data_IF_110998497484
#
_entry.id   IF_110998497484
#
_cell.length_a   1.000
_cell.length_b   1.000
_cell.length_c   1.000
_cell.angle_alpha   90.00
_cell.angle_beta   90.00
_cell.angle_gamma   90.00
#
_symmetry.space_group_name_H-M   'P 1'
#
loop_
_entity.id
_entity.type
_entity.pdbx_description
1 polymer ?
#
# COMPACT_ATOMS: atom_id res chain seq x y z
N UNK A 1 -20.12 11.00 0.92
CA UNK A 1 -19.27 10.39 0.05
C UNK A 1 -18.70 9.34 0.47
N UNK A 2 -18.81 8.75 0.89
CA UNK A 2 -18.41 7.08 1.10
C UNK A 2 -18.43 6.12 0.20
N UNK A 3 -17.62 5.89 -0.59
CA UNK A 3 -17.33 5.08 -1.54
C UNK A 3 -17.06 3.78 -1.40
N UNK A 4 -17.57 2.52 -1.47
CA UNK A 4 -17.01 1.46 -1.10
C UNK A 4 -16.06 0.92 -1.20
N UNK A 5 -15.00 -0.04 -0.22
CA UNK A 5 -13.66 -0.74 -0.47
C UNK A 5 -13.79 -1.01 -2.09
N UNK A 6 -14.78 -1.75 -2.76
CA UNK A 6 -15.09 -2.55 -3.57
C UNK A 6 -15.02 -1.29 -4.73
N UNK A 7 -15.13 -0.10 -4.28
CA UNK A 7 -14.80 1.23 -5.28
C UNK A 7 -13.78 1.29 -5.88
N UNK A 8 -12.68 1.18 -4.61
CA UNK A 8 -11.11 1.76 -4.29
C UNK A 8 -10.44 0.89 -5.31
N UNK A 9 -10.85 -0.43 -4.72
CA UNK A 9 -9.72 -1.48 -4.80
C UNK A 9 -9.98 -1.83 -7.06
N UNK A 10 -11.01 -1.47 -7.50
CA UNK A 10 -10.68 -1.40 -8.86
C UNK A 10 -10.50 0.14 -10.23
N UNK A 11 -10.00 0.85 -8.63
CA UNK A 11 -10.09 2.55 -9.38
C UNK A 11 -8.74 2.63 -10.26
N UNK A 12 -8.38 3.36 -11.10
CA UNK A 12 -7.58 3.55 -11.81
C UNK A 12 -7.24 4.94 -12.00
N UNK A 13 -8.15 5.67 -12.00
CA UNK A 13 -8.48 7.23 -11.95
C UNK A 13 -8.40 8.07 -10.60
N UNK A 14 -7.40 8.04 -9.68
CA UNK A 14 -7.56 8.59 -8.37
C UNK A 14 -7.36 9.94 -8.39
N UNK A 15 -8.61 10.83 -7.54
CA UNK A 15 -8.91 12.29 -7.35
C UNK A 15 -8.00 12.35 -6.07
N UNK A 16 -7.72 13.62 -5.61
CA UNK A 16 -7.06 13.93 -4.26
C UNK A 16 -8.06 13.43 -3.11
N UNK A 17 -9.70 14.00 -3.66
CA UNK A 17 -10.17 13.43 -2.81
C UNK A 17 -10.70 11.72 -2.29
N UNK A 18 -10.43 11.30 -3.34
CA UNK A 18 -10.23 10.17 -2.96
C UNK A 18 -9.02 9.26 -2.12
N UNK A 19 -7.78 9.73 -2.78
CA UNK A 19 -6.89 9.51 -1.82
C UNK A 19 -6.83 10.02 -0.13
N UNK A 20 -7.41 11.31 -0.23
CA UNK A 20 -7.42 11.77 1.19
C UNK A 20 -8.51 10.87 1.82
N UNK A 21 -9.92 10.22 1.13
CA UNK A 21 -10.70 9.56 1.59
C UNK A 21 -10.27 8.19 2.48
N UNK A 22 -9.25 7.96 1.48
CA UNK A 22 -8.84 6.51 1.91
C UNK A 22 -7.52 6.67 3.39
N UNK A 23 -7.15 8.10 3.16
CA UNK A 23 -6.42 8.14 4.40
C UNK A 23 -6.92 8.33 5.54
N UNK A 24 -8.00 8.84 5.60
CA UNK A 24 -9.11 8.66 6.52
C UNK A 24 -9.86 7.88 7.07
N UNK A 25 -9.90 6.77 6.69
CA UNK A 25 -10.76 5.36 6.77
C UNK A 25 -9.93 4.69 7.94
N UNK A 26 -10.09 3.80 8.81
CA UNK A 26 -9.45 2.69 9.89
C UNK A 26 -8.94 2.11 8.71
N UNK A 27 -7.37 1.80 9.86
CA UNK A 27 -6.71 1.04 9.46
C UNK A 27 -6.82 -0.34 8.17
N UNK A 28 -7.68 -0.49 8.87
CA UNK A 28 -8.14 -2.27 8.29
C UNK A 28 -8.82 -2.00 6.91
N UNK A 29 -9.22 -1.03 6.59
CA UNK A 29 -9.92 -0.71 5.66
C UNK A 29 -8.76 -0.29 4.72
N UNK A 30 -7.78 0.51 5.14
CA UNK A 30 -6.47 0.83 3.90
C UNK A 30 -5.35 -0.25 3.61
N UNK A 31 -5.40 -1.26 4.70
CA UNK A 31 -4.39 -2.37 4.48
C UNK A 31 -5.15 -3.28 3.82
N UNK A 32 -6.04 -3.52 3.70
CA UNK A 32 -7.15 -4.26 2.69
C UNK A 32 -6.78 -3.70 1.20
N UNK A 33 -7.38 -2.23 0.96
CA UNK A 33 -6.85 -1.42 -0.50
C UNK A 33 -5.52 -1.65 -0.42
N UNK A 34 -4.59 -1.21 0.56
CA UNK A 34 -2.90 -1.15 -0.17
C UNK A 34 -2.74 -1.99 -0.48
N UNK A 35 -3.17 -3.47 -0.82
CA UNK A 35 -2.44 -4.56 -1.29
C UNK A 35 -2.75 -4.81 -2.92
N UNK A 36 -3.87 -4.27 -2.70
CA UNK A 36 -4.37 -3.94 -4.57
C UNK A 36 -4.33 -2.19 -5.14
N UNK A 37 -4.27 -1.85 -4.66
CA UNK A 37 -4.14 -0.61 -5.57
C UNK A 37 -3.42 -0.42 -6.21
N UNK A 38 -3.84 0.71 -7.67
CA UNK A 38 -2.57 1.16 -8.56
C UNK A 38 -2.49 2.47 -8.37
N UNK A 39 -2.73 3.45 -7.40
CA UNK A 39 -2.07 4.66 -7.18
C UNK A 39 -0.70 5.01 -6.72
N UNK A 40 0.25 5.72 -7.19
CA UNK A 40 1.24 5.21 -7.17
C UNK A 40 1.92 6.15 -6.26
N UNK A 41 0.94 7.28 -5.39
CA UNK A 41 1.58 8.40 -4.73
C UNK A 41 0.67 7.86 -3.76
N UNK A 42 -0.18 7.09 -3.34
CA UNK A 42 -1.14 6.98 -2.30
C UNK A 42 -0.40 5.77 -1.61
N UNK A 43 0.29 4.88 -2.21
CA UNK A 43 0.76 3.63 -2.26
C UNK A 43 2.19 4.42 -0.95
N UNK A 44 2.97 5.34 -1.54
CA UNK A 44 3.95 5.83 -0.98
C UNK A 44 4.18 6.47 0.21
N UNK A 45 2.35 7.29 0.41
CA UNK A 45 2.11 7.57 1.52
C UNK A 45 1.69 6.20 2.86
N UNK A 46 0.67 5.46 2.07
CA UNK A 46 0.67 4.40 3.00
C UNK A 46 2.08 3.39 3.63
N UNK A 47 3.01 3.66 2.70
CA UNK A 47 3.87 2.79 3.48
C UNK A 47 4.84 3.37 4.43
N UNK A 48 4.11 4.86 4.90
CA UNK A 48 4.65 5.41 5.72
C UNK A 48 3.69 5.17 7.07
N UNK A 49 2.74 4.71 6.73
CA UNK A 49 1.55 4.26 8.13
C UNK A 49 2.02 4.13 9.47
N UNK A 50 1.52 4.65 10.60
CA UNK A 50 1.83 4.10 11.63
C UNK A 50 1.25 2.60 11.95
N UNK A 51 0.52 2.23 11.02
CA UNK A 51 -0.12 0.68 11.29
C UNK A 51 0.87 -0.11 10.52
N UNK A 52 1.34 -1.24 11.14
CA UNK A 52 1.98 -2.23 10.18
C UNK A 52 0.86 -3.26 9.31
N UNK A 53 -0.37 -3.35 9.44
CA UNK A 53 -1.34 -3.66 8.89
C UNK A 53 -1.23 -2.98 7.54
N UNK A 54 -0.90 -1.96 7.03
CA UNK A 54 -1.10 -1.33 6.30
C UNK A 54 0.12 -0.95 5.34
N UNK A 55 0.86 -1.22 6.14
CA UNK A 55 2.73 -1.14 5.87
C UNK A 55 2.84 -2.58 4.92
N UNK A 56 2.36 -3.49 5.57
CA UNK A 56 2.14 -4.76 5.18
C UNK A 56 1.98 -5.05 3.93
N UNK A 57 0.32 -4.58 3.80
CA UNK A 57 -0.66 -4.38 2.86
C UNK A 57 0.46 -3.70 1.46
N UNK A 58 1.15 -3.08 2.00
CA UNK A 58 1.80 -2.01 0.64
C UNK A 58 3.05 -3.19 -0.06
N UNK A 59 3.59 -3.48 1.41
CA UNK A 59 4.89 -4.50 1.05
C UNK A 59 4.46 -5.82 0.78
N UNK A 60 3.27 -6.23 0.09
CA UNK A 60 2.16 -7.18 -0.86
C UNK A 60 1.86 -6.82 -2.16
N UNK A 61 1.75 -5.66 -2.09
CA UNK A 61 1.36 -5.10 -3.35
C UNK A 61 2.05 -4.92 -5.01
N UNK A 62 1.89 -5.58 -6.01
CA UNK A 62 3.06 -5.69 -6.65
C UNK A 62 3.16 -4.32 -7.36
N UNK A 63 2.07 -3.52 -7.55
CA UNK A 63 1.92 -1.77 -7.81
C UNK A 63 2.37 -0.73 -7.40
N UNK A 64 3.28 -1.49 -6.28
CA UNK A 64 4.39 -0.40 -5.29
C UNK A 64 5.36 -0.43 -6.20
N UNK A 65 5.75 0.88 -5.83
CA UNK A 65 6.94 1.49 -6.53
C UNK A 65 8.20 0.87 -6.04
N UNK A 66 8.87 0.42 -7.01
CA UNK A 66 10.25 -0.41 -6.58
C UNK A 66 10.89 0.29 -5.63
N UNK A 67 10.84 1.73 -5.14
CA UNK A 67 11.75 2.44 -4.70
C UNK A 67 11.24 2.42 -3.37
N UNK A 68 9.80 2.10 -2.98
CA UNK A 68 9.18 2.12 -1.54
C UNK A 68 9.27 0.65 -1.30
N UNK A 69 9.30 -0.26 -2.15
CA UNK A 69 9.70 -1.55 -1.79
C UNK A 69 10.55 -2.34 -0.93
N UNK A 70 11.65 -1.28 -1.90
CA UNK A 70 13.11 -1.89 -1.38
C UNK A 70 13.28 -1.05 0.59
N UNK A 71 12.93 0.23 0.41
CA UNK A 71 13.10 1.00 1.22
C UNK A 71 12.17 0.44 2.67
N UNK A 72 10.72 -0.34 2.29
CA UNK A 72 10.18 -1.38 3.60
C UNK A 72 10.84 -2.56 3.49
N UNK A 73 12.06 -2.84 2.55
CA UNK A 73 12.63 -4.44 2.46
C UNK A 73 13.55 -4.29 3.76
N UNK A 74 14.87 -2.94 3.71
CA UNK A 74 15.68 -2.41 4.01
C UNK A 74 15.40 -1.97 5.66
N UNK A 75 14.26 -1.17 5.63
CA UNK A 75 14.31 -0.01 6.92
C UNK A 75 13.16 0.12 7.60
N UNK A 76 11.93 -0.97 7.18
CA UNK A 76 10.82 -1.29 8.36
C UNK A 76 11.43 -1.33 9.25
N UNK A 77 10.37 -1.11 10.21
CA UNK A 77 10.51 -1.90 11.74
C UNK A 77 10.10 -3.19 12.25
N UNK A 78 9.30 -3.61 11.08
CA UNK A 78 8.61 -4.74 11.24
C UNK A 78 9.37 -5.79 10.61
N UNK A 79 9.54 -7.53 10.68
CA UNK A 79 10.14 -8.25 10.12
C UNK A 79 9.28 -8.93 9.13
N UNK A 80 8.24 -8.39 9.85
CA UNK A 80 6.86 -9.03 8.82
C UNK A 80 7.07 -8.58 7.28
N UNK A 81 7.03 -6.96 7.45
CA UNK A 81 6.69 -5.52 6.07
C UNK A 81 8.03 -6.31 5.57
N UNK A 82 9.15 -6.03 6.09
CA UNK A 82 10.54 -6.62 5.35
C UNK A 82 10.41 -7.43 4.26
N UNK A 83 10.17 -8.87 5.19
CA UNK A 83 10.24 -10.47 4.47
C UNK A 83 9.04 -9.88 3.51
N UNK A 84 7.55 -9.81 3.61
CA UNK A 84 6.91 -9.04 2.64
C UNK A 84 7.39 -8.39 1.45
N UNK A 85 7.75 -7.61 1.35
CA UNK A 85 8.67 -6.39 0.54
C UNK A 85 9.63 -7.39 0.04
N UNK A 86 10.40 -8.04 0.34
CA UNK A 86 11.57 -8.79 -0.08
C UNK A 86 11.04 -10.07 -1.30
N UNK A 87 10.11 -10.52 -0.59
CA UNK A 87 9.03 -11.31 -1.46
C UNK A 87 8.75 -11.06 -2.60
N UNK A 88 7.95 -10.11 -2.70
CA UNK A 88 7.29 -8.92 -3.80
C UNK A 88 8.13 -8.48 -4.62
N UNK A 89 9.46 -7.53 -4.04
CA UNK A 89 10.51 -7.78 -5.10
C UNK A 89 10.95 -8.88 -5.95
N UNK A 90 11.49 -9.87 -5.11
CA UNK A 90 11.62 -10.96 -6.13
C UNK A 90 10.84 -11.64 -7.09
N UNK A 91 9.92 -11.28 -7.29
CA UNK A 91 8.37 -11.93 -8.01
C UNK A 91 8.72 -10.76 -9.09
N UNK A 92 9.11 -9.44 -9.02
CA UNK A 92 8.84 -8.38 -10.16
C UNK A 92 10.26 -8.28 -10.66
N UNK A 93 11.41 -8.29 -10.08
CA UNK A 93 12.65 -8.69 -10.78
C UNK A 93 12.94 -9.98 -11.10
N UNK A 94 12.41 -11.28 -11.36
CA UNK A 94 12.98 -12.24 -12.20
C UNK A 94 12.33 -12.30 -13.75
#
# INVERSE_FOLDING_TARGET
MGGSLQSYANKKNWSFYDEAAVLRMDYIYRAELAKSISCEGLLVDLSLDQHVEVRKGVAENPNAPLATLKRLAEQDLCICVQNSAKQTLSKLIQ
#
